data_IF_126087246400
#
_entry.id   IF_126087246400
#
_cell.length_a   1.000
_cell.length_b   1.000
_cell.length_c   1.000
_cell.angle_alpha   90.00
_cell.angle_beta   90.00
_cell.angle_gamma   90.00
#
_symmetry.space_group_name_H-M   'P 1'
#
loop_
_entity.id
_entity.type
_entity.pdbx_description
1 polymer ?
#
# COMPACT_ATOMS: atom_id res chain seq x y z
N UNK A 1 -14.18 38.38 34.68
CA UNK A 1 -15.21 37.25 33.64
C UNK A 1 -14.25 36.82 32.67
N UNK A 2 -13.34 35.67 33.46
CA UNK A 2 -12.49 35.03 32.64
C UNK A 2 -13.24 34.09 31.26
N UNK A 3 -13.55 34.95 30.14
CA UNK A 3 -13.85 34.11 28.36
C UNK A 3 -12.78 32.69 28.44
N UNK A 4 -12.81 31.48 29.20
CA UNK A 4 -12.10 30.01 28.82
C UNK A 4 -12.81 29.87 26.96
N UNK A 5 -11.30 29.95 26.41
CA UNK A 5 -11.81 29.30 24.49
C UNK A 5 -11.53 28.28 25.08
N UNK A 6 -12.32 27.21 24.96
CA UNK A 6 -12.16 26.17 25.17
C UNK A 6 -12.25 25.56 23.38
N UNK A 7 -10.85 25.26 22.82
CA UNK A 7 -10.58 24.98 21.24
C UNK A 7 -11.88 24.42 21.08
N UNK A 8 -12.78 24.50 20.54
CA UNK A 8 -13.91 23.51 19.74
C UNK A 8 -13.06 22.23 18.83
N UNK A 9 -13.20 20.99 19.71
CA UNK A 9 -12.40 20.31 18.52
C UNK A 9 -13.20 19.43 17.34
N UNK A 10 -14.35 20.59 16.61
CA UNK A 10 -15.06 20.11 15.86
C UNK A 10 -14.92 21.07 14.86
N UNK A 11 -14.40 21.98 15.18
CA UNK A 11 -13.60 23.58 13.77
C UNK A 11 -12.19 22.78 12.84
N UNK A 12 -11.90 21.40 13.44
CA UNK A 12 -10.79 20.97 12.86
C UNK A 12 -11.04 20.19 11.56
N UNK A 13 -12.49 19.15 12.52
CA UNK A 13 -13.01 18.33 11.85
C UNK A 13 -13.79 18.95 10.43
N UNK A 14 -14.33 19.92 10.68
CA UNK A 14 -15.65 20.64 9.48
C UNK A 14 -14.26 20.96 8.75
N UNK A 15 -13.81 22.21 8.67
CA UNK A 15 -12.73 22.62 7.92
C UNK A 15 -11.52 21.76 7.07
N UNK A 16 -11.52 20.22 7.77
CA UNK A 16 -10.77 19.27 6.93
C UNK A 16 -11.60 18.96 5.76
N UNK A 17 -12.79 18.29 6.37
CA UNK A 17 -13.99 17.86 5.88
C UNK A 17 -14.18 18.75 4.05
N UNK A 18 -13.76 20.10 4.29
CA UNK A 18 -14.37 21.58 3.39
C UNK A 18 -12.91 21.74 2.78
N UNK A 19 -11.91 21.53 3.35
CA UNK A 19 -10.28 22.16 2.22
C UNK A 19 -10.23 20.32 1.51
N UNK A 20 -10.63 19.04 2.00
CA UNK A 20 -10.21 17.74 1.16
C UNK A 20 -11.45 17.01 1.51
N UNK A 21 -12.29 16.96 0.18
CA UNK A 21 -13.33 15.80 0.32
C UNK A 21 -12.96 14.86 0.10
N UNK A 22 -12.80 14.23 1.27
CA UNK A 22 -12.75 12.53 1.66
C UNK A 22 -12.73 12.08 -0.21
N UNK A 23 -11.54 11.71 -0.53
CA UNK A 23 -11.84 10.64 -1.49
C UNK A 23 -12.18 9.54 -1.54
N UNK A 24 -13.26 9.40 -2.58
CA UNK A 24 -13.70 8.12 -2.71
C UNK A 24 -13.07 6.97 -2.41
N UNK A 25 -13.54 5.91 -1.89
CA UNK A 25 -12.53 4.50 -2.02
C UNK A 25 -12.67 3.88 -3.05
N UNK A 26 -11.86 4.07 -4.19
CA UNK A 26 -11.46 3.62 -5.20
C UNK A 26 -10.41 1.98 -5.01
N UNK A 27 -11.18 1.01 -5.69
CA UNK A 27 -10.58 -0.06 -5.03
C UNK A 27 -10.62 -0.97 -4.12
N UNK A 28 -11.42 -1.73 -3.61
CA UNK A 28 -12.22 -2.26 -2.85
C UNK A 28 -12.02 -3.77 -3.38
N UNK A 29 -11.45 -4.31 -3.11
CA UNK A 29 -11.27 -6.54 -3.50
C UNK A 29 -10.37 -6.49 -4.68
N UNK A 30 -10.60 -7.54 -5.45
CA UNK A 30 -8.84 -7.97 -6.07
C UNK A 30 -9.05 -6.92 -7.83
N UNK A 31 -7.26 -6.23 -7.92
CA UNK A 31 -6.95 -5.96 -8.81
C UNK A 31 -5.85 -6.57 -9.52
N UNK A 32 -6.03 -6.65 -11.07
CA UNK A 32 -5.25 -7.04 -12.03
C UNK A 32 -3.93 -6.07 -12.51
N UNK A 33 -2.61 -6.21 -11.99
CA UNK A 33 -1.93 -5.10 -12.50
C UNK A 33 -0.70 -5.86 -13.25
N UNK A 34 -0.58 -5.33 -14.79
CA UNK A 34 0.04 -6.04 -15.88
C UNK A 34 1.22 -4.87 -15.88
N UNK A 35 1.28 -3.49 -15.42
CA UNK A 35 2.54 -2.55 -15.40
C UNK A 35 2.76 -2.07 -17.10
N UNK A 36 1.53 -2.11 -17.93
CA UNK A 36 1.92 -1.66 -19.42
C UNK A 36 3.16 -2.97 -19.90
N UNK A 37 2.28 -4.59 -19.60
CA UNK A 37 3.05 -5.61 -20.13
C UNK A 37 4.92 -5.99 -19.85
N UNK A 38 4.71 -5.46 -18.47
CA UNK A 38 6.15 -5.30 -18.11
C UNK A 38 5.99 -6.82 -16.97
N UNK A 39 5.07 -7.21 -16.58
CA UNK A 39 4.66 -8.72 -15.78
C UNK A 39 4.10 -9.54 -17.20
N UNK A 40 5.00 -10.70 -16.56
CA UNK A 40 4.60 -11.86 -17.74
C UNK A 40 2.98 -12.39 -17.13
N UNK A 41 2.53 -12.62 -18.01
CA UNK A 41 0.58 -12.71 -18.41
C UNK A 41 0.32 -13.90 -17.14
N UNK A 42 -0.69 -14.23 -16.09
CA UNK A 42 -1.42 -12.92 -16.01
C UNK A 42 -1.94 -11.99 -15.35
N UNK A 43 -0.09 -11.20 -15.02
CA UNK A 43 -0.02 -10.15 -14.18
C UNK A 43 0.04 -10.60 -12.71
N UNK A 44 0.22 -9.23 -12.01
CA UNK A 44 0.14 -9.59 -10.84
C UNK A 44 -1.84 -9.97 -10.20
N UNK A 45 -2.21 -10.31 -9.45
CA UNK A 45 -3.61 -10.16 -8.59
C UNK A 45 -3.19 -9.44 -7.35
N UNK A 46 -3.78 -8.15 -7.01
CA UNK A 46 -3.78 -7.79 -5.51
C UNK A 46 -4.90 -7.53 -5.33
N UNK A 47 -4.94 -7.32 -3.63
CA UNK A 47 -6.13 -7.43 -2.67
C UNK A 47 -5.92 -6.17 -1.94
N UNK A 48 -7.55 -5.42 -2.26
CA UNK A 48 -7.23 -3.79 -1.17
C UNK A 48 -8.67 -3.81 -0.22
N UNK A 49 -8.10 -3.66 0.99
CA UNK A 49 -9.43 -3.50 1.85
C UNK A 49 -10.08 -2.04 2.14
N UNK A 50 -9.52 -1.43 1.23
CA UNK A 50 -9.88 0.29 1.05
C UNK A 50 -9.47 1.04 2.25
N UNK A 51 -8.46 0.34 2.91
CA UNK A 51 -7.41 0.72 3.97
C UNK A 51 -8.38 0.59 5.21
N UNK A 52 -8.90 -0.15 5.62
CA UNK A 52 -9.87 -0.94 6.41
C UNK A 52 -9.68 -1.05 7.66
N UNK A 53 -8.13 -1.53 7.88
CA UNK A 53 -7.11 -1.66 9.26
C UNK A 53 -5.77 -0.63 8.62
N UNK A 54 -6.05 0.33 8.11
CA UNK A 54 -4.95 1.35 7.83
C UNK A 54 -4.57 2.16 6.77
N UNK A 55 -4.00 3.02 6.20
CA UNK A 55 -3.45 3.28 4.98
C UNK A 55 -2.31 2.03 4.32
N UNK A 56 -1.88 1.14 5.13
CA UNK A 56 -1.35 0.24 3.84
C UNK A 56 -2.64 -1.01 3.13
N UNK A 57 -3.42 -0.97 2.93
CA UNK A 57 -4.50 -1.39 2.39
C UNK A 57 -4.71 -1.06 1.53
N UNK A 58 -4.18 -0.24 0.91
CA UNK A 58 -4.45 0.32 -0.91
C UNK A 58 -3.48 0.28 -1.43
N UNK A 59 -3.52 0.58 -2.51
CA UNK A 59 -2.78 0.58 -4.08
C UNK A 59 -2.23 2.36 -3.77
N UNK A 60 -0.96 2.39 -3.85
CA UNK A 60 -0.35 3.70 -3.97
C UNK A 60 0.34 3.61 -4.51
N UNK A 61 -0.05 5.02 -5.81
CA UNK A 61 0.85 5.67 -6.61
C UNK A 61 2.39 5.02 -6.89
N UNK A 62 2.88 5.94 -5.62
CA UNK A 62 4.18 5.59 -5.33
C UNK A 62 5.26 4.10 -5.43
N UNK A 63 4.12 3.26 -5.23
CA UNK A 63 3.88 2.24 -4.90
C UNK A 63 4.49 0.91 -6.21
N UNK A 64 3.50 1.34 -7.21
CA UNK A 64 3.02 1.74 -8.70
C UNK A 64 4.51 2.13 -9.89
N UNK A 65 4.93 2.80 -8.86
CA UNK A 65 5.80 3.68 -9.85
C UNK A 65 6.88 2.95 -9.42
N UNK A 66 7.30 2.94 -7.97
CA UNK A 66 8.39 2.53 -7.67
C UNK A 66 8.65 0.66 -8.12
N UNK A 67 7.73 -0.21 -8.06
CA UNK A 67 7.27 -1.27 -8.64
C UNK A 67 7.71 -1.27 -10.85
N UNK A 68 7.60 -0.04 -11.16
CA UNK A 68 7.33 0.06 -12.78
C UNK A 68 9.00 0.69 -12.42
N UNK A 69 9.48 1.50 -12.17
CA UNK A 69 11.15 1.46 -11.87
C UNK A 69 12.14 0.41 -11.76
N UNK A 70 11.68 -0.64 -10.80
CA UNK A 70 12.60 -1.36 -10.47
C UNK A 70 12.29 -2.80 -11.35
N UNK A 71 11.88 -3.02 -12.01
CA UNK A 71 11.50 -4.00 -13.07
C UNK A 71 12.22 -3.50 -14.51
N UNK A 72 12.28 -2.24 -14.69
CA UNK A 72 13.32 -1.65 -15.69
C UNK A 72 14.70 -1.66 -15.52
N UNK A 73 14.64 -1.20 -14.27
CA UNK A 73 16.18 -0.82 -14.07
C UNK A 73 17.03 -2.38 -13.77
N UNK A 74 16.34 -3.32 -13.47
CA UNK A 74 16.78 -4.33 -13.07
C UNK A 74 17.45 -4.56 -11.84
N UNK A 75 17.01 -5.78 -11.00
CA UNK A 75 17.25 -5.49 -9.74
C UNK A 75 17.92 -7.00 -8.94
N UNK A 76 18.75 -7.43 -10.12
CA UNK A 76 19.41 -9.11 -10.19
C UNK A 76 20.57 -9.03 -9.47
N UNK A 77 21.48 -8.27 -8.65
CA UNK A 77 22.44 -8.05 -8.19
C UNK A 77 22.23 -7.88 -6.57
N UNK A 78 21.05 -7.65 -6.11
CA UNK A 78 20.87 -7.21 -4.37
C UNK A 78 20.58 -8.62 -3.74
N UNK A 79 21.08 -8.85 -3.01
CA UNK A 79 20.87 -10.55 -2.10
C UNK A 79 19.94 -9.75 -1.38
N UNK A 80 19.97 -8.84 -0.34
CA UNK A 80 19.57 -8.17 1.11
C UNK A 80 18.51 -7.29 1.02
N UNK A 81 17.40 -7.48 0.49
CA UNK A 81 16.73 -6.25 0.74
C UNK A 81 15.37 -6.28 1.66
N UNK A 82 15.14 -5.15 2.31
CA UNK A 82 14.02 -4.97 3.08
C UNK A 82 13.10 -3.87 2.55
N UNK A 83 11.80 -4.44 3.05
CA UNK A 83 10.60 -3.48 1.95
C UNK A 83 10.15 -3.27 3.66
N UNK A 84 10.17 -1.40 3.78
CA UNK A 84 9.87 -0.45 4.65
C UNK A 84 8.26 -0.54 4.41
N UNK A 85 7.11 -0.28 5.15
CA UNK A 85 5.90 0.04 5.22
C UNK A 85 5.18 -0.21 3.76
N UNK A 86 5.44 -2.01 3.77
CA UNK A 86 5.17 -2.63 2.35
C UNK A 86 3.41 -2.84 1.96
N UNK A 87 2.76 -2.18 2.93
CA UNK A 87 1.49 -2.31 2.80
C UNK A 87 0.74 -2.92 2.36
N UNK A 88 0.12 -3.48 0.99
CA UNK A 88 -0.08 -4.44 -0.11
C UNK A 88 0.77 -5.31 -0.46
N UNK A 89 2.19 -4.75 -0.07
CA UNK A 89 3.40 -5.93 -0.33
C UNK A 89 3.67 -5.38 -2.06
N UNK A 90 2.90 -4.61 -2.48
CA UNK A 90 3.46 -4.12 -4.32
C UNK A 90 4.90 -4.49 -4.83
N UNK A 91 5.50 -3.88 -4.27
CA UNK A 91 6.91 -3.99 -4.58
C UNK A 91 7.50 -5.17 -3.97
N UNK A 92 7.71 -5.32 -3.03
CA UNK A 92 8.31 -6.57 -2.98
C UNK A 92 8.04 -7.53 -3.99
N UNK A 93 6.70 -8.44 -4.18
CA UNK A 93 5.80 -9.60 -4.69
C UNK A 93 6.82 -9.23 -6.29
N UNK A 94 6.46 -8.51 -7.44
CA UNK A 94 7.04 -8.40 -8.34
C UNK A 94 8.65 -8.38 -8.81
N UNK A 95 9.28 -7.42 -8.11
CA UNK A 95 10.66 -7.23 -8.01
C UNK A 95 11.67 -8.21 -7.77
N UNK A 96 11.25 -8.98 -6.68
CA UNK A 96 12.16 -9.89 -6.38
C UNK A 96 11.64 -11.13 -5.89
N UNK A 97 10.24 -12.05 -6.44
CA UNK A 97 10.36 -12.92 -6.23
C UNK A 97 10.98 -13.56 -7.28
N UNK A 98 11.47 -14.91 -7.24
CA UNK A 98 11.65 -15.93 -6.09
C UNK A 98 12.83 -15.13 -5.01
N UNK A 99 13.60 -14.29 -4.44
CA UNK A 99 14.47 -14.36 -4.18
C UNK A 99 14.10 -14.23 -2.13
N UNK A 100 15.07 -14.06 -1.28
CA UNK A 100 15.04 -13.58 -0.03
C UNK A 100 14.92 -12.32 -0.02
N UNK A 101 14.05 -11.69 0.43
CA UNK A 101 13.55 -10.33 0.97
C UNK A 101 12.44 -10.68 1.97
N UNK A 102 12.87 -9.55 2.84
CA UNK A 102 12.23 -9.42 4.10
C UNK A 102 10.73 -8.27 4.30
N UNK A 103 9.79 -8.46 4.39
CA UNK A 103 8.92 -7.78 4.10
C UNK A 103 8.45 -6.73 5.56
N UNK A 104 8.00 -5.48 6.31
CA UNK A 104 7.87 -5.18 7.19
C UNK A 104 6.77 -4.03 6.73
N UNK A 105 5.58 -4.03 8.24
CA UNK A 105 4.56 -3.26 8.18
C UNK A 105 3.97 -3.06 9.66
N UNK A 106 3.12 -2.04 9.88
CA UNK A 106 2.53 -2.61 11.62
C UNK A 106 2.22 -3.68 11.56
N UNK A 107 1.66 -3.88 12.76
CA UNK A 107 0.60 -4.88 13.08
C UNK A 107 -0.64 -5.05 12.61
N UNK A 108 -1.29 -4.00 12.81
CA UNK A 108 -2.55 -3.53 12.21
C UNK A 108 -2.81 -4.14 10.39
N UNK A 109 -1.77 -3.62 9.68
CA UNK A 109 -2.05 -4.55 8.42
C UNK A 109 -1.86 -5.96 8.34
N UNK A 110 -1.31 -6.91 9.07
CA UNK A 110 -0.90 -8.23 9.46
C UNK A 110 -2.10 -9.05 9.69
N UNK A 111 -2.69 -8.42 10.51
CA UNK A 111 -4.45 -9.00 10.65
C UNK A 111 -5.52 -9.12 9.55
N UNK A 112 -5.50 -7.99 9.13
CA UNK A 112 -6.54 -7.83 7.90
C UNK A 112 -5.38 -9.02 6.79
N UNK A 113 -6.30 -9.51 5.94
CA UNK A 113 -5.88 -10.94 4.85
C UNK A 113 -4.84 -11.23 4.12
N UNK A 114 -3.77 -9.82 4.24
CA UNK A 114 -2.93 -9.39 3.54
C UNK A 114 -1.78 -10.67 2.96
N UNK A 115 -1.55 -11.15 4.20
CA UNK A 115 0.07 -11.92 3.82
C UNK A 115 -0.18 -13.36 3.90
N UNK A 116 -1.37 -13.83 4.57
CA UNK A 116 -1.86 -15.26 3.71
C UNK A 116 -1.38 -16.16 2.04
N UNK A 117 -1.54 -14.87 1.39
CA UNK A 117 -0.78 -15.35 0.04
C UNK A 117 0.33 -15.32 -0.35
N UNK A 118 1.01 -14.00 0.20
CA UNK A 118 2.48 -14.66 0.24
C UNK A 118 3.36 -15.60 0.75
N UNK A 119 2.87 -16.33 1.44
CA UNK A 119 3.12 -17.19 1.72
C UNK A 119 2.21 -18.52 1.22
N UNK A 120 2.41 -19.12 0.14
CA UNK A 120 2.53 -20.48 -0.50
C UNK A 120 3.28 -20.62 -1.88
N UNK A 121 4.50 -20.99 -0.49
CA UNK A 121 5.09 -22.42 -1.64
C UNK A 121 6.04 -22.94 -0.79
#
# INVERSE_FOLDING_TARGET
MAMETAANPDIFDSLIEELLPVPEVKNLGTSYLEFDGLLKKPGLKVYEDGGAAGCGGKLWPAGELLSRYMIRRGVGNYKNIVELGSGTGLVGYECWHPRKFSVTDEKVAWQSHYMKRIMMT
#
